data_IF_292171008480
#
_entry.id   IF_292171008480
#
_cell.length_a   1.000
_cell.length_b   1.000
_cell.length_c   1.000
_cell.angle_alpha   90.00
_cell.angle_beta   90.00
_cell.angle_gamma   90.00
#
_symmetry.space_group_name_H-M   'P 1'
#
loop_
_entity.id
_entity.type
_entity.pdbx_description
1 polymer ?
#
# COMPACT_ATOMS: atom_id res chain seq x y z
N UNK A 1 3.68 -13.63 50.42
CA UNK A 1 3.51 -12.17 50.11
C UNK A 1 3.73 -11.73 48.69
N UNK A 2 2.34 -11.54 47.98
CA UNK A 2 1.60 -10.98 47.05
C UNK A 2 2.91 -10.29 46.21
N UNK A 3 3.04 -9.90 45.38
CA UNK A 3 3.89 -9.20 44.39
C UNK A 3 3.33 -7.43 44.74
N UNK A 4 3.92 -6.24 44.08
CA UNK A 4 3.27 -5.06 43.99
C UNK A 4 2.00 -5.11 43.53
N UNK A 5 1.66 -6.02 42.55
CA UNK A 5 0.12 -6.11 41.64
C UNK A 5 -1.01 -6.93 42.75
N UNK A 6 -0.09 -7.33 43.77
CA UNK A 6 -1.66 -8.43 44.62
C UNK A 6 -1.64 -9.58 44.01
N UNK A 7 -0.67 -10.30 42.91
CA UNK A 7 -0.42 -11.56 42.34
C UNK A 7 0.25 -12.51 43.30
N UNK A 8 -0.14 -13.94 43.64
CA UNK A 8 0.47 -14.46 44.34
C UNK A 8 2.07 -15.14 43.34
N UNK A 9 2.59 -15.68 43.60
CA UNK A 9 4.27 -15.91 43.69
C UNK A 9 3.90 -16.84 42.18
N UNK A 10 3.12 -17.64 42.04
CA UNK A 10 2.45 -18.99 41.29
C UNK A 10 1.82 -18.77 40.26
N UNK A 11 0.72 -17.47 40.08
CA UNK A 11 0.67 -16.67 39.02
C UNK A 11 1.84 -15.75 38.17
N UNK A 12 2.88 -15.44 38.99
CA UNK A 12 3.01 -14.93 38.08
C UNK A 12 4.05 -15.17 37.19
N UNK A 13 5.05 -16.56 37.94
CA UNK A 13 5.62 -17.19 37.56
C UNK A 13 4.65 -17.81 36.20
N UNK A 14 3.52 -18.60 36.22
CA UNK A 14 2.52 -18.64 35.02
C UNK A 14 2.37 -17.91 33.90
N UNK A 15 2.12 -16.24 34.60
CA UNK A 15 2.08 -15.33 33.26
C UNK A 15 3.59 -15.12 32.82
N UNK A 16 4.65 -15.18 33.56
CA UNK A 16 6.02 -15.26 32.60
C UNK A 16 6.12 -16.13 31.59
N UNK A 17 6.21 -17.73 31.95
CA UNK A 17 6.18 -18.31 31.32
C UNK A 17 5.53 -18.33 29.97
N UNK A 18 4.07 -17.88 29.80
CA UNK A 18 3.15 -17.81 28.82
C UNK A 18 3.88 -16.89 28.25
N UNK A 19 4.41 -15.35 28.77
CA UNK A 19 4.97 -14.34 27.53
C UNK A 19 5.60 -14.98 27.14
N UNK A 20 6.90 -15.91 27.86
CA UNK A 20 8.26 -16.29 27.34
C UNK A 20 7.29 -17.21 25.89
N UNK A 21 6.95 -18.27 26.04
CA UNK A 21 6.43 -19.18 24.75
C UNK A 21 5.39 -18.28 23.80
N UNK A 22 5.25 -16.67 24.07
CA UNK A 22 4.12 -16.13 22.77
C UNK A 22 5.15 -15.52 22.32
N UNK A 23 6.61 -14.98 23.32
CA UNK A 23 7.41 -13.80 22.13
C UNK A 23 8.10 -14.87 20.84
N UNK A 24 8.15 -15.71 20.53
CA UNK A 24 8.57 -16.75 19.76
C UNK A 24 7.80 -17.57 19.24
N UNK A 25 6.26 -17.15 19.16
CA UNK A 25 4.79 -17.98 18.21
C UNK A 25 5.19 -16.49 17.11
N UNK A 26 4.90 -15.86 17.38
CA UNK A 26 5.20 -14.76 15.66
C UNK A 26 5.85 -14.46 14.99
N UNK A 27 7.65 -15.29 15.12
CA UNK A 27 8.82 -16.10 14.55
C UNK A 27 7.94 -17.31 13.74
N UNK A 28 7.46 -18.28 14.27
CA UNK A 28 6.95 -19.75 14.10
C UNK A 28 5.83 -19.39 13.04
N UNK A 29 5.04 -18.52 13.22
CA UNK A 29 3.97 -18.07 12.16
C UNK A 29 4.49 -17.28 10.81
N UNK A 30 5.90 -16.88 10.52
CA UNK A 30 6.22 -16.40 9.30
C UNK A 30 6.07 -17.72 8.47
N UNK A 31 5.17 -17.60 7.41
CA UNK A 31 5.20 -18.72 6.35
C UNK A 31 6.11 -18.76 5.89
N UNK A 32 6.86 -20.69 5.93
CA UNK A 32 8.26 -20.52 5.41
C UNK A 32 8.34 -20.45 3.45
N UNK A 33 8.55 -19.35 3.66
CA UNK A 33 8.69 -18.59 1.67
C UNK A 33 10.50 -19.36 1.55
N UNK A 34 10.85 -20.37 1.18
CA UNK A 34 11.58 -20.87 0.25
C UNK A 34 13.24 -20.61 0.86
N UNK A 35 14.20 -21.18 0.15
CA UNK A 35 15.55 -20.96 0.00
C UNK A 35 16.19 -19.57 -0.43
N UNK A 36 15.26 -18.41 -0.33
CA UNK A 36 15.65 -17.18 -1.09
C UNK A 36 16.67 -16.26 0.00
N UNK A 37 17.87 -16.24 -1.18
CA UNK A 37 18.85 -15.56 -0.32
C UNK A 37 18.42 -13.90 0.10
N UNK A 38 18.53 -13.82 1.49
CA UNK A 38 18.60 -12.36 2.28
C UNK A 38 18.91 -11.20 1.17
N UNK A 39 19.44 -11.34 0.29
CA UNK A 39 19.34 -10.45 -0.19
C UNK A 39 18.31 -10.10 -1.16
N UNK A 40 18.22 -11.01 -2.09
CA UNK A 40 17.03 -10.80 -3.27
C UNK A 40 15.70 -10.14 -2.66
N UNK A 41 15.44 -10.99 -1.47
CA UNK A 41 14.23 -10.33 -0.44
C UNK A 41 14.31 -8.87 -0.14
N UNK A 42 15.64 -8.25 0.39
CA UNK A 42 16.10 -6.86 0.41
C UNK A 42 15.57 -6.26 -0.55
N UNK A 43 16.36 -6.81 -2.04
CA UNK A 43 15.77 -6.34 -3.31
C UNK A 43 14.52 -6.23 -3.78
N UNK A 44 13.91 -6.67 -3.44
CA UNK A 44 12.29 -6.92 -3.83
C UNK A 44 11.53 -5.67 -2.73
N UNK A 45 11.94 -5.81 -1.65
CA UNK A 45 11.66 -4.78 -1.04
C UNK A 45 11.99 -2.97 -1.20
N UNK A 46 12.98 -3.37 -1.83
CA UNK A 46 13.74 -2.22 -2.18
C UNK A 46 13.49 -1.52 -3.69
N UNK A 47 12.89 -2.24 -4.83
CA UNK A 47 12.15 -2.53 -5.80
C UNK A 47 11.01 -1.75 -5.75
N UNK A 48 10.35 -2.67 -4.35
CA UNK A 48 8.58 -1.97 -4.54
C UNK A 48 8.68 -1.16 -3.70
N UNK A 49 9.46 -0.39 -3.25
CA UNK A 49 9.95 1.10 -2.35
C UNK A 49 10.13 1.92 -3.15
N UNK A 50 10.95 1.67 -4.40
CA UNK A 50 11.16 2.36 -5.29
C UNK A 50 10.19 2.87 -5.68
N UNK A 51 9.58 1.71 -6.64
CA UNK A 51 8.72 2.02 -7.82
C UNK A 51 7.13 3.08 -6.55
N UNK A 52 6.95 2.11 -5.55
CA UNK A 52 5.89 3.11 -4.71
C UNK A 52 6.26 4.66 -4.50
N UNK A 53 7.78 4.77 -4.33
CA UNK A 53 8.08 6.52 -4.24
C UNK A 53 7.81 7.10 -5.31
N UNK A 54 8.29 6.24 -6.66
CA UNK A 54 8.51 7.35 -8.06
C UNK A 54 6.77 7.22 -8.46
N UNK A 55 6.04 6.41 -8.56
CA UNK A 55 4.73 6.81 -8.37
C UNK A 55 3.84 7.71 -7.46
N UNK A 56 4.27 8.24 -6.33
CA UNK A 56 4.15 9.25 -5.16
C UNK A 56 4.59 10.56 -5.78
N UNK A 57 6.32 10.81 -6.30
CA UNK A 57 6.19 11.72 -7.03
C UNK A 57 6.00 12.37 -8.23
N UNK A 58 5.58 11.00 -9.02
CA UNK A 58 5.08 11.19 -10.36
C UNK A 58 3.52 11.51 -9.92
N UNK A 59 2.88 11.48 -8.62
CA UNK A 59 1.71 11.90 -8.65
C UNK A 59 1.70 13.43 -8.35
N UNK A 60 0.16 14.42 -8.89
CA UNK A 60 0.00 15.47 -8.69
C UNK A 60 0.00 15.59 -7.45
N UNK A 61 1.06 16.10 -6.41
CA UNK A 61 1.08 16.49 -4.95
C UNK A 61 -0.56 17.26 -4.50
N UNK A 62 -0.20 18.06 -5.20
CA UNK A 62 -1.89 19.24 -4.78
C UNK A 62 -2.61 18.46 -5.21
N UNK A 63 -3.56 19.00 -4.26
CA UNK A 63 -5.61 19.23 -5.04
C UNK A 63 -5.35 19.95 -6.71
N UNK A 64 -6.10 19.16 -7.23
CA UNK A 64 -6.80 19.60 -9.44
C UNK A 64 -6.63 21.11 -8.75
N UNK A 65 -5.61 22.11 -9.73
CA UNK A 65 -6.16 23.44 -9.48
C UNK A 65 -7.34 24.05 -9.44
N UNK A 66 -8.18 23.27 -10.66
CA UNK A 66 -9.64 23.36 -10.41
C UNK A 66 -10.12 21.66 -11.17
N UNK A 67 -11.69 21.90 -10.98
CA UNK A 67 -12.47 20.68 -11.28
C UNK A 67 -12.95 20.46 -12.12
N UNK A 68 -12.80 21.95 -12.75
CA UNK A 68 -13.59 21.66 -14.37
C UNK A 68 -12.95 20.78 -15.87
N UNK A 69 -13.39 20.19 -16.10
CA UNK A 69 -12.80 19.40 -17.15
C UNK A 69 -12.48 20.33 -18.26
N UNK A 70 -12.63 21.07 -18.87
CA UNK A 70 -12.08 21.88 -20.19
C UNK A 70 -10.43 22.19 -19.58
N UNK A 71 -10.68 23.44 -18.29
CA UNK A 71 -9.48 23.79 -17.97
C UNK A 71 -8.47 22.70 -17.25
N UNK A 72 -8.91 21.38 -17.39
CA UNK A 72 -8.05 20.26 -16.87
C UNK A 72 -7.11 19.67 -18.12
N UNK A 73 -7.79 19.69 -19.25
CA UNK A 73 -7.52 19.49 -20.72
C UNK A 73 -6.54 20.75 -21.11
N UNK A 74 -6.53 21.98 -20.97
CA UNK A 74 -5.82 22.70 -21.15
C UNK A 74 -4.57 22.68 -20.44
N UNK A 75 -4.72 22.58 -19.23
CA UNK A 75 -3.35 22.11 -18.51
C UNK A 75 -2.64 20.76 -18.86
N UNK A 76 -3.11 20.53 -19.77
CA UNK A 76 -1.99 19.10 -20.24
C UNK A 76 -2.43 18.00 -18.85
N UNK A 77 -3.33 17.89 -17.80
CA UNK A 77 -3.61 17.35 -16.75
C UNK A 77 -3.99 16.02 -17.17
N UNK A 78 -5.15 16.05 -17.96
CA UNK A 78 -5.68 14.88 -18.74
C UNK A 78 -6.26 14.96 -19.73
N UNK A 79 -6.30 13.78 -20.55
CA UNK A 79 -6.46 13.74 -22.45
C UNK A 79 -7.97 13.88 -22.27
N UNK A 80 -8.32 14.28 -23.30
CA UNK A 80 -9.85 14.54 -24.34
C UNK A 80 -10.57 13.77 -24.04
N UNK A 81 -10.25 12.14 -23.28
CA UNK A 81 -11.39 10.86 -23.34
C UNK A 81 -11.38 11.08 -21.47
N UNK A 82 -10.27 12.17 -21.04
CA UNK A 82 -10.82 12.16 -18.99
C UNK A 82 -10.30 11.51 -18.38
N UNK A 83 -8.84 10.70 -18.98
CA UNK A 83 -7.71 10.10 -18.22
C UNK A 83 -6.51 10.70 -18.04
N UNK A 84 -6.20 10.65 -16.50
CA UNK A 84 -4.79 11.30 -15.91
C UNK A 84 -3.65 10.63 -17.16
N UNK A 85 -3.03 11.85 -17.60
CA UNK A 85 -1.78 11.19 -18.66
C UNK A 85 -0.75 11.38 -17.66
N UNK A 86 -0.63 11.31 -16.34
CA UNK A 86 0.97 10.86 -15.57
C UNK A 86 -0.03 10.16 -14.25
N UNK A 87 0.45 9.00 -13.50
CA UNK A 87 -0.32 8.69 -12.92
C UNK A 87 -1.20 7.83 -12.58
N UNK A 88 -2.27 7.76 -11.91
CA UNK A 88 -3.73 6.98 -11.77
C UNK A 88 -4.12 6.99 -12.82
N UNK A 89 -4.41 5.66 -13.25
CA UNK A 89 -5.15 5.49 -15.11
C UNK A 89 -7.03 5.43 -14.69
N UNK A 90 -7.03 5.77 -13.86
CA UNK A 90 -8.66 6.06 -13.55
C UNK A 90 -8.84 7.49 -14.59
N UNK A 91 -10.38 7.55 -15.44
CA UNK A 91 -10.78 8.43 -15.75
C UNK A 91 -11.56 9.85 -14.43
N UNK A 92 -11.52 10.45 -15.12
CA UNK A 92 -12.00 12.14 -14.13
C UNK A 92 -13.17 12.05 -14.50
N UNK A 93 -13.86 11.76 -15.39
CA UNK A 93 -15.36 12.11 -16.05
C UNK A 93 -16.07 11.46 -15.34
N UNK A 94 -15.83 10.18 -15.87
CA UNK A 94 -16.62 8.38 -15.51
C UNK A 94 -16.28 8.24 -14.00
N UNK A 95 -15.15 8.65 -13.49
CA UNK A 95 -14.84 8.08 -12.04
C UNK A 95 -14.40 6.65 -11.87
N UNK A 96 -14.65 5.97 -13.45
CA UNK A 96 -14.06 4.05 -12.87
C UNK A 96 -12.69 4.33 -13.93
N UNK A 97 -12.20 2.85 -13.92
CA UNK A 97 -11.32 2.19 -15.24
C UNK A 97 -10.88 3.17 -16.74
N UNK A 98 -12.71 2.79 -17.27
CA UNK A 98 -13.42 3.02 -18.38
C UNK A 98 -13.58 4.11 -18.72
N UNK A 99 -13.66 4.41 -20.19
CA UNK A 99 -13.87 5.76 -20.81
C UNK A 99 -15.60 5.44 -21.29
N UNK A 100 -16.39 6.40 -21.84
CA UNK A 100 -17.70 6.39 -21.56
C UNK A 100 -17.64 5.15 -22.90
N UNK A 101 -17.28 4.92 -23.87
CA UNK A 101 -16.94 3.75 -24.95
C UNK A 101 -16.55 2.61 -24.13
N UNK A 102 -16.34 2.53 -22.94
CA UNK A 102 -16.02 0.93 -22.07
C UNK A 102 -14.49 0.59 -22.52
N UNK A 103 -13.40 1.29 -23.48
CA UNK A 103 -12.05 1.03 -23.30
C UNK A 103 -11.76 2.00 -22.03
N UNK A 104 -10.31 1.25 -21.56
CA UNK A 104 -8.96 1.52 -20.55
C UNK A 104 -8.67 2.86 -21.53
N UNK A 105 -7.28 3.09 -20.15
CA UNK A 105 -6.50 4.05 -20.69
C UNK A 105 -5.88 3.72 -21.66
N UNK A 106 -5.42 2.11 -21.97
CA UNK A 106 -4.57 1.72 -23.74
C UNK A 106 -5.92 1.79 -24.48
N UNK A 107 -6.92 1.75 -24.33
CA UNK A 107 -7.81 1.33 -25.67
C UNK A 107 -8.61 0.23 -25.85
N UNK A 108 -8.46 -0.10 -24.62
CA UNK A 108 -8.62 -1.88 -24.66
C UNK A 108 -9.64 -2.43 -23.93
N UNK A 109 -11.55 -2.75 -24.01
CA UNK A 109 -12.35 -3.03 -23.79
C UNK A 109 -11.45 -3.68 -22.13
N UNK A 110 -12.91 -3.53 -21.74
CA UNK A 110 -12.60 -3.83 -19.88
C UNK A 110 -13.97 -4.23 -19.07
#
# INVERSE_FOLDING_TARGET
MANSHGLTSRIVKKQAASRKMAKNKKAAYQVYMGNENPQTRKNMSYKSRHHYYENKQNFPKKKLSNKNPSALIEQGIIDERGFFIKGKKKNFLTKTMVDVKGLDFYGMPR
#
